data_IF_645739426965
#
_entry.id   IF_645739426965
#
_cell.length_a   1.000
_cell.length_b   1.000
_cell.length_c   1.000
_cell.angle_alpha   90.00
_cell.angle_beta   90.00
_cell.angle_gamma   90.00
#
_symmetry.space_group_name_H-M   'P 1'
#
loop_
_entity.id
_entity.type
_entity.pdbx_description
1 polymer ?
#
# COMPACT_ATOMS: atom_id res chain seq x y z
N UNK A 1 11.99 0.68 8.33
CA UNK A 1 11.85 1.67 8.22
C UNK A 1 11.49 2.68 8.98
N UNK A 2 12.50 3.88 9.54
CA UNK A 2 12.04 4.85 10.01
C UNK A 2 10.88 5.96 9.48
N UNK A 3 9.23 5.77 10.36
CA UNK A 3 8.45 6.35 9.87
C UNK A 3 8.30 7.94 9.42
N UNK A 4 9.75 8.83 10.54
CA UNK A 4 9.57 9.68 10.41
C UNK A 4 10.25 10.18 8.97
N UNK A 5 10.34 9.56 8.26
CA UNK A 5 11.28 9.30 6.99
C UNK A 5 10.33 9.21 5.58
N UNK A 6 9.16 8.77 5.45
CA UNK A 6 7.90 8.72 5.37
C UNK A 6 7.01 10.02 4.86
N UNK A 7 6.68 10.09 3.67
CA UNK A 7 5.55 11.44 3.35
C UNK A 7 4.70 11.45 4.02
N UNK A 8 3.43 9.92 4.47
CA UNK A 8 2.72 9.65 4.95
C UNK A 8 3.29 8.55 6.10
N UNK A 9 3.68 9.04 7.41
CA UNK A 9 3.93 8.34 8.27
C UNK A 9 3.13 7.41 9.01
N UNK A 10 2.89 6.00 8.28
CA UNK A 10 2.78 4.62 9.40
C UNK A 10 3.54 3.65 9.05
N UNK A 11 3.55 3.46 10.61
CA UNK A 11 4.12 1.54 10.52
C UNK A 11 3.17 0.64 10.37
N UNK A 12 4.12 -0.26 9.80
CA UNK A 12 3.35 -1.22 8.85
C UNK A 12 2.34 -2.90 9.36
N UNK A 13 2.50 -2.55 10.57
CA UNK A 13 1.52 -3.01 12.34
C UNK A 13 0.53 -2.46 12.26
N UNK A 14 0.32 -0.80 11.77
CA UNK A 14 -0.84 -0.18 11.56
C UNK A 14 -1.83 0.01 10.12
N UNK A 15 -1.15 -1.16 9.26
CA UNK A 15 -1.73 -1.34 7.96
C UNK A 15 -2.51 -2.66 7.87
N UNK A 16 -2.08 -3.44 8.70
CA UNK A 16 -2.52 -4.85 8.42
C UNK A 16 -2.89 -5.45 9.78
N UNK A 17 -4.14 -6.81 9.53
CA UNK A 17 -4.16 -7.36 10.54
C UNK A 17 -3.68 -8.31 11.17
N UNK A 18 -3.52 -8.80 9.99
CA UNK A 18 -2.08 -10.07 9.98
C UNK A 18 -0.71 -9.91 9.72
N UNK A 19 0.20 -9.93 10.06
CA UNK A 19 1.49 -9.16 9.30
C UNK A 19 1.93 -10.39 8.11
N UNK A 20 1.39 -11.50 7.71
CA UNK A 20 2.12 -12.04 6.73
C UNK A 20 0.86 -11.64 5.63
N UNK A 21 -0.24 -10.65 5.73
CA UNK A 21 -1.39 -10.65 4.43
C UNK A 21 -1.33 -8.60 4.57
N UNK A 22 -0.62 -8.41 3.39
CA UNK A 22 -1.44 -6.56 3.06
C UNK A 22 -2.73 -6.86 1.92
N UNK A 23 -3.87 -5.74 2.42
CA UNK A 23 -5.02 -5.97 1.81
C UNK A 23 -4.60 -4.53 1.43
N UNK A 24 -5.03 -4.14 -0.13
CA UNK A 24 -5.09 -2.44 -0.14
C UNK A 24 -5.88 -2.30 -2.05
N UNK A 25 -6.76 -1.34 -1.86
CA UNK A 25 -7.06 -0.69 -2.90
C UNK A 25 -5.94 -0.68 -4.21
N UNK A 26 -5.71 -1.24 -5.08
CA UNK A 26 -5.18 -1.33 -6.28
C UNK A 26 -5.75 0.64 -6.81
N UNK A 27 -5.73 1.60 -6.37
CA UNK A 27 -6.02 2.76 -6.81
C UNK A 27 -5.00 3.56 -6.19
N UNK A 28 -4.12 4.03 -6.98
CA UNK A 28 -3.16 5.31 -6.83
C UNK A 28 -3.55 6.17 -6.48
N UNK A 29 -3.33 6.77 -5.45
CA UNK A 29 -4.05 8.21 -4.70
C UNK A 29 -3.13 9.68 -5.82
N UNK A 30 -2.63 9.67 -6.42
CA UNK A 30 -2.40 10.54 -7.63
C UNK A 30 -3.93 11.00 -7.72
N UNK A 31 -4.33 10.41 -9.56
CA UNK A 31 -4.78 10.48 -10.27
C UNK A 31 -5.59 8.70 -10.37
N UNK A 32 -5.64 7.95 -9.69
CA UNK A 32 -6.14 6.54 -9.69
C UNK A 32 -6.61 5.34 -10.92
N UNK A 33 -4.75 5.87 -11.75
CA UNK A 33 -4.26 4.35 -12.17
C UNK A 33 -3.83 3.12 -11.26
N UNK A 34 -3.91 1.77 -12.19
CA UNK A 34 -3.85 1.25 -11.48
C UNK A 34 -1.83 0.76 -11.24
N UNK A 35 -1.40 0.76 -10.19
CA UNK A 35 -0.16 0.41 -9.68
C UNK A 35 0.27 -0.72 -9.84
N UNK A 36 1.07 -1.37 -10.63
CA UNK A 36 1.87 -2.48 -11.38
C UNK A 36 2.88 -2.96 -10.02
N UNK A 37 2.40 -4.30 -9.80
CA UNK A 37 3.38 -4.82 -8.42
C UNK A 37 4.44 -5.75 -8.98
N UNK A 38 5.25 -5.66 -7.45
CA UNK A 38 6.68 -6.17 -8.01
C UNK A 38 7.03 -5.25 -9.15
N UNK A 39 7.24 -4.02 -8.98
CA UNK A 39 7.87 -2.78 -9.59
C UNK A 39 7.82 -1.72 -8.90
N UNK A 40 8.73 -1.04 -9.27
CA UNK A 40 9.43 0.19 -8.83
C UNK A 40 10.74 -0.30 -8.22
N UNK A 41 11.55 0.77 -7.46
CA UNK A 41 12.78 0.99 -6.43
C UNK A 41 12.63 0.64 -5.33
N UNK A 42 11.46 -0.03 -4.36
CA UNK A 42 10.72 -0.66 -3.40
C UNK A 42 10.09 -2.16 -3.40
N UNK A 43 10.68 -2.59 -4.24
CA UNK A 43 9.99 -3.91 -4.49
C UNK A 43 8.34 -4.22 -4.35
N UNK A 44 7.55 -3.08 -4.21
CA UNK A 44 6.30 -2.88 -4.07
C UNK A 44 5.61 -3.10 -5.08
N UNK A 45 4.70 -1.56 -5.31
CA UNK A 45 4.41 -1.24 -6.43
C UNK A 45 4.51 0.04 -7.25
N UNK A 46 4.55 0.32 -8.45
CA UNK A 46 4.79 1.46 -9.10
C UNK A 46 3.47 1.55 -10.25
N UNK A 47 3.45 2.94 -10.04
CA UNK A 47 2.67 3.78 -10.94
C UNK A 47 2.97 4.49 -12.08
N UNK A 48 2.86 4.05 -13.32
CA UNK A 48 3.45 3.96 -14.83
C UNK A 48 3.23 5.56 -15.19
N UNK A 49 1.41 5.90 -14.21
CA UNK A 49 1.02 6.94 -15.19
C UNK A 49 2.01 8.00 -14.64
N UNK A 50 2.66 8.48 -13.62
CA UNK A 50 3.68 9.72 -13.39
C UNK A 50 5.05 9.68 -12.39
N UNK A 51 4.69 7.87 -12.37
CA UNK A 51 6.18 7.77 -11.51
C UNK A 51 6.12 7.56 -10.04
N UNK A 52 4.40 7.61 -9.48
CA UNK A 52 4.68 7.06 -7.77
C UNK A 52 4.89 5.68 -7.85
N UNK A 53 6.11 5.29 -6.66
CA UNK A 53 6.66 4.02 -6.18
C UNK A 53 6.35 4.19 -4.77
N UNK A 54 5.71 2.67 -4.61
CA UNK A 54 4.75 2.34 -3.52
C UNK A 54 5.86 1.10 -2.75
N UNK A 55 6.26 1.03 -1.46
CA UNK A 55 6.74 -0.07 -1.07
C UNK A 55 5.98 -1.05 -0.51
N UNK A 56 6.61 -2.19 -0.09
CA UNK A 56 6.10 -3.55 0.12
C UNK A 56 4.38 -3.71 1.02
N UNK A 57 4.66 -2.32 1.87
CA UNK A 57 3.30 -1.78 2.78
C UNK A 57 2.53 -1.31 1.98
N UNK A 58 2.32 -0.91 0.61
CA UNK A 58 1.72 -0.07 -0.05
C UNK A 58 1.95 1.39 0.36
N UNK A 59 3.29 1.96 1.17
CA UNK A 59 3.28 3.16 1.43
C UNK A 59 4.14 3.84 0.27
N UNK A 60 3.67 5.41 0.04
CA UNK A 60 4.32 6.43 -1.06
C UNK A 60 5.80 6.39 -0.42
N UNK A 61 6.41 6.59 -1.21
CA UNK A 61 8.04 6.98 -1.11
C UNK A 61 8.99 7.63 -2.56
N UNK A 62 7.82 7.88 -3.47
CA UNK A 62 8.56 8.75 -4.31
C UNK A 62 7.43 9.15 -5.59
N UNK A 63 7.89 9.93 -6.00
CA UNK A 63 6.91 10.64 -7.35
C UNK A 63 5.33 11.51 -6.40
N UNK A 64 4.21 11.81 -7.26
CA UNK A 64 3.35 12.85 -6.78
C UNK A 64 2.41 12.32 -6.28
N UNK A 65 2.36 11.08 -5.79
CA UNK A 65 0.92 10.67 -5.27
C UNK A 65 0.92 11.47 -3.90
N UNK A 66 0.00 11.59 -2.90
CA UNK A 66 0.22 12.30 -1.96
C UNK A 66 -0.16 11.27 -0.73
N UNK A 67 -0.73 10.12 -0.88
CA UNK A 67 -0.57 9.60 0.41
C UNK A 67 -0.50 7.77 -0.02
N UNK A 68 -0.02 7.31 1.09
CA UNK A 68 -0.42 5.26 1.06
C UNK A 68 -1.37 4.95 0.01
N UNK A 69 -1.20 3.80 -0.27
CA UNK A 69 -2.42 3.35 -0.76
C UNK A 69 -3.74 2.59 0.36
N UNK A 70 -4.72 2.68 0.00
CA UNK A 70 -5.96 2.56 0.88
C UNK A 70 -5.68 1.12 1.20
N UNK A 71 -5.46 1.29 2.64
CA UNK A 71 -6.25 -0.26 3.46
C UNK A 71 -7.72 -0.25 3.25
N UNK A 72 -8.51 -1.30 3.02
CA UNK A 72 -10.15 -1.28 3.32
C UNK A 72 -10.14 -1.98 4.65
N UNK A 73 -11.50 -1.75 5.18
CA UNK A 73 -11.71 -2.40 6.30
C UNK A 73 -12.34 -3.73 5.92
N UNK A 74 -11.60 -4.79 6.84
CA UNK A 74 -11.66 -6.51 6.01
C UNK A 74 -11.68 -7.07 7.81
N UNK A 75 -11.70 -8.49 7.38
CA UNK A 75 -11.58 -9.25 8.62
C UNK A 75 -11.37 -10.24 8.33
N UNK A 76 -10.77 -11.49 9.20
CA UNK A 76 -10.33 -12.68 8.77
C UNK A 76 -11.14 -13.90 10.31
N UNK A 77 -12.92 -14.14 9.87
CA UNK A 77 -13.44 -14.63 10.55
C UNK A 77 -13.26 -15.69 10.95
N UNK A 78 -12.61 -16.72 10.09
CA UNK A 78 -11.84 -18.10 10.24
C UNK A 78 -10.34 -18.18 9.40
N UNK A 79 -10.06 -19.65 9.76
CA UNK A 79 -8.89 -19.79 9.06
C UNK A 79 -9.20 -20.21 7.33
N UNK A 80 -8.45 -19.53 6.27
CA UNK A 80 -8.61 -19.40 5.27
C UNK A 80 -9.47 -18.87 4.74
N UNK A 81 -10.41 -17.85 5.17
CA UNK A 81 -11.43 -16.79 4.74
C UNK A 81 -11.05 -15.45 5.00
N UNK A 82 -10.59 -14.48 4.07
CA UNK A 82 -10.94 -13.17 4.10
C UNK A 82 -11.87 -12.09 3.32
N UNK A 83 -12.70 -11.46 4.37
CA UNK A 83 -13.61 -10.37 4.18
C UNK A 83 -13.19 -9.19 3.64
N UNK A 84 -13.50 -8.15 2.82
CA UNK A 84 -13.55 -7.23 2.81
C UNK A 84 -14.53 -6.36 2.78
N UNK A 85 -14.90 -5.27 3.25
CA UNK A 85 -16.28 -4.44 3.05
C UNK A 85 -17.06 -5.13 4.83
#
# INVERSE_FOLDING_TARGET
>A
VATSTLRDPEADDQRVVKPEWLVVIGVCTHLGCVPIANAGDWGGYYCPCHGSHYDASGRIRKGPAPLNLEVPTHEFPNEGLLIVG
#
